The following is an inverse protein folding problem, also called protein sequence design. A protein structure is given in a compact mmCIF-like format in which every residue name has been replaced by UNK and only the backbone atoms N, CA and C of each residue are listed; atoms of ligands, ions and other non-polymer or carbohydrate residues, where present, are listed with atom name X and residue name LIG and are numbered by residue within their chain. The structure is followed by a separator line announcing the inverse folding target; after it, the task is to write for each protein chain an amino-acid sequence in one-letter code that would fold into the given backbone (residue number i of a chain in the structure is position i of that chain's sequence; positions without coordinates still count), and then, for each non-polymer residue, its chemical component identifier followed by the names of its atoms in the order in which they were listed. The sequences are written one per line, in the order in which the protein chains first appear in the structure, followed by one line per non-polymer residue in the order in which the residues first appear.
data_IF_187818045458
#
_entry.id   IF_187818045458
#
_cell.length_a   1.000
_cell.length_b   1.000
_cell.length_c   1.000
_cell.angle_alpha   90.00
_cell.angle_beta   90.00
_cell.angle_gamma   90.00
#
_symmetry.space_group_name_H-M   'P 1'
#
loop_
_entity.id
_entity.type
_entity.pdbx_description
1 polymer ?
#
# COMPACT_ATOMS: atom_id res chain seq x y z
N UNK A 1 96.75 48.66 -15.75
CA UNK A 1 96.60 49.16 -16.88
C UNK A 1 94.67 49.06 -17.65
N UNK A 2 95.10 50.32 -18.13
CA UNK A 2 93.16 50.12 -18.51
C UNK A 2 91.38 50.38 -17.32
N UNK A 3 91.41 51.21 -17.00
CA UNK A 3 90.12 51.50 -16.62
C UNK A 3 89.02 51.25 -17.21
N UNK A 4 87.58 50.88 -16.81
CA UNK A 4 86.92 51.17 -18.05
C UNK A 4 85.60 51.30 -16.56
N UNK A 5 84.39 52.50 -17.04
CA UNK A 5 84.00 53.33 -16.34
C UNK A 5 82.83 52.90 -16.64
N UNK A 6 81.88 52.75 -15.26
CA UNK A 6 80.89 51.99 -14.93
C UNK A 6 79.43 53.23 -15.13
N UNK A 7 78.50 53.16 -16.37
CA UNK A 7 77.56 54.15 -16.45
C UNK A 7 76.69 53.33 -15.22
N UNK A 8 75.61 54.01 -14.70
CA UNK A 8 74.20 53.49 -13.91
C UNK A 8 73.48 53.90 -14.77
N UNK A 9 72.92 53.17 -15.23
CA UNK A 9 71.10 53.38 -15.85
C UNK A 9 69.60 52.91 -14.97
N UNK A 10 69.39 53.84 -14.19
CA UNK A 10 68.24 53.46 -13.59
C UNK A 10 66.77 53.45 -14.50
N UNK A 11 66.39 52.69 -14.65
CA UNK A 11 65.57 52.25 -14.77
C UNK A 11 64.27 51.80 -14.29
N UNK A 12 63.28 52.65 -13.84
CA UNK A 12 62.37 52.25 -13.23
C UNK A 12 61.37 51.44 -14.11
N UNK A 13 60.83 50.20 -13.18
CA UNK A 13 60.10 49.48 -13.69
C UNK A 13 58.67 49.26 -12.99
N UNK A 14 57.61 50.53 -13.29
CA UNK A 14 56.24 49.95 -13.45
C UNK A 14 55.50 48.32 -13.05
N UNK A 15 55.60 48.24 -12.30
CA UNK A 15 54.99 46.65 -12.04
C UNK A 15 53.44 46.95 -12.20
N UNK A 16 52.72 47.25 -12.71
CA UNK A 16 51.10 47.22 -12.73
C UNK A 16 50.98 45.83 -12.73
N UNK A 17 50.34 45.77 -11.53
CA UNK A 17 49.61 44.29 -10.97
C UNK A 17 47.99 44.65 -12.10
N UNK A 18 47.99 43.22 -12.89
CA UNK A 18 47.01 42.55 -13.33
C UNK A 18 46.60 41.95 -12.55
N UNK A 19 45.07 42.55 -11.39
CA UNK A 19 43.68 41.28 -11.03
C UNK A 19 43.71 40.58 -11.60
N UNK A 20 44.29 39.34 -12.05
CA UNK A 20 43.74 38.01 -12.73
C UNK A 20 42.27 37.79 -12.28
N UNK A 21 41.05 37.85 -12.40
CA UNK A 21 39.85 37.53 -11.44
C UNK A 21 40.04 36.21 -12.23
N UNK A 22 40.15 35.35 -11.35
CA UNK A 22 40.14 34.05 -11.97
C UNK A 22 38.30 33.64 -12.11
N UNK A 23 37.66 33.27 -12.93
CA UNK A 23 36.50 32.92 -12.66
C UNK A 23 36.68 31.82 -11.58
N UNK A 24 35.36 32.05 -10.49
CA UNK A 24 34.66 31.05 -9.81
C UNK A 24 34.20 30.34 -10.20
N UNK A 25 34.44 28.99 -10.57
CA UNK A 25 33.86 27.90 -11.23
C UNK A 25 32.86 27.88 -10.06
N UNK A 26 32.12 28.18 -9.43
CA UNK A 26 30.71 27.41 -9.15
C UNK A 26 30.39 26.05 -9.72
N UNK A 27 31.57 25.47 -9.19
CA UNK A 27 30.59 23.60 -9.06
C UNK A 27 29.90 23.59 -8.59
N UNK A 28 28.26 23.61 -9.09
CA UNK A 28 27.40 23.49 -8.16
C UNK A 28 27.73 21.69 -7.99
N UNK A 29 28.45 21.82 -7.13
CA UNK A 29 27.92 20.07 -6.41
C UNK A 29 26.64 19.81 -7.28
N UNK A 30 26.77 18.55 -7.93
CA UNK A 30 25.36 18.04 -8.73
C UNK A 30 24.94 17.72 -7.08
N UNK A 31 23.70 17.69 -6.89
CA UNK A 31 23.16 17.70 -5.76
C UNK A 31 22.45 16.07 -5.65
N UNK A 32 23.12 15.36 -4.99
CA UNK A 32 23.32 13.79 -4.75
C UNK A 32 21.38 13.43 -5.54
N UNK A 33 21.41 12.89 -6.42
CA UNK A 33 20.02 12.23 -6.39
C UNK A 33 19.62 11.37 -5.50
N UNK A 34 18.26 11.43 -4.89
CA UNK A 34 17.95 10.17 -3.71
C UNK A 34 16.87 9.08 -5.13
N UNK A 35 17.08 7.64 -4.83
CA UNK A 35 16.94 6.67 -5.74
C UNK A 35 15.65 6.25 -5.08
N UNK A 36 14.95 6.05 -5.52
CA UNK A 36 13.51 5.25 -4.67
C UNK A 36 12.87 3.91 -5.47
N UNK A 37 13.34 2.76 -5.70
CA UNK A 37 12.75 1.65 -5.74
C UNK A 37 11.30 1.30 -5.03
N UNK A 38 10.44 1.18 -5.96
CA UNK A 38 8.86 0.99 -5.19
C UNK A 38 8.54 -0.13 -5.44
N UNK A 39 8.67 -1.33 -4.94
CA UNK A 39 7.86 -2.65 -5.55
C UNK A 39 6.41 -2.87 -4.95
N UNK A 40 5.56 -3.67 -5.53
CA UNK A 40 4.39 -4.07 -5.57
C UNK A 40 3.94 -5.35 -7.14
N UNK A 41 2.71 -6.11 -6.24
CA UNK A 41 2.35 -7.32 -6.72
C UNK A 41 1.14 -7.39 -7.72
N UNK A 42 0.51 -6.01 -7.89
CA UNK A 42 -0.45 -5.94 -8.86
C UNK A 42 -0.01 -5.37 -9.87
N UNK A 43 -1.23 -6.25 -11.61
CA UNK A 43 -0.56 -5.81 -12.54
C UNK A 43 -0.79 -4.11 -13.02
N UNK A 44 0.12 -3.65 -14.52
CA UNK A 44 -0.06 -2.05 -14.79
C UNK A 44 -1.43 -1.40 -15.06
N UNK A 45 -2.32 -2.46 -15.23
CA UNK A 45 -3.57 -1.94 -15.77
C UNK A 45 -4.44 -1.57 -13.90
N UNK A 46 -3.71 -2.18 -12.89
CA UNK A 46 -4.45 -2.50 -11.49
C UNK A 46 -4.78 -0.18 -11.33
N UNK A 47 -5.48 -0.43 -10.41
CA UNK A 47 -5.95 1.27 -9.89
C UNK A 47 -4.76 1.21 -8.94
N UNK A 48 -4.26 0.66 -8.07
CA UNK A 48 -3.21 1.07 -7.08
C UNK A 48 -2.02 0.68 -8.02
N UNK A 49 -1.62 0.45 -9.21
CA UNK A 49 -0.20 1.15 -9.76
C UNK A 49 -0.47 2.38 -10.72
N UNK A 50 -1.58 3.06 -11.30
CA UNK A 50 -2.05 4.06 -11.66
C UNK A 50 -2.14 5.14 -10.42
N UNK A 51 -2.56 4.69 -9.50
CA UNK A 51 -2.12 6.04 -8.20
C UNK A 51 -0.30 5.81 -7.82
N UNK A 52 0.50 4.93 -7.81
CA UNK A 52 1.27 4.86 -7.66
C UNK A 52 2.19 5.61 -8.77
N UNK A 53 1.51 5.49 -9.89
CA UNK A 53 2.30 6.39 -10.52
C UNK A 53 1.95 7.64 -10.60
N UNK A 54 0.66 8.17 -10.06
CA UNK A 54 0.47 9.43 -9.86
C UNK A 54 1.48 10.02 -8.62
N UNK A 55 1.91 9.11 -7.82
CA UNK A 55 2.60 9.61 -6.60
C UNK A 55 4.23 9.91 -7.23
N UNK A 56 4.47 9.04 -7.88
CA UNK A 56 5.67 9.18 -8.41
C UNK A 56 6.03 10.58 -9.21
N UNK A 57 5.15 10.86 -10.13
CA UNK A 57 5.19 11.69 -11.00
C UNK A 57 4.76 13.23 -10.45
N UNK A 58 4.12 13.01 -9.30
CA UNK A 58 3.90 14.31 -8.33
C UNK A 58 5.05 14.61 -7.00
N UNK A 59 5.74 14.01 -6.76
CA UNK A 59 7.12 13.36 -6.02
C UNK A 59 8.19 14.06 -6.75
N UNK A 60 8.13 13.64 -7.96
CA UNK A 60 9.59 13.93 -8.91
C UNK A 60 9.26 15.68 -8.95
N UNK A 61 8.41 15.61 -9.72
CA UNK A 61 8.04 16.74 -9.94
C UNK A 61 8.31 18.13 -8.82
N UNK A 62 7.43 17.89 -7.80
CA UNK A 62 7.88 18.51 -6.49
C UNK A 62 8.94 18.65 -5.98
N UNK A 63 9.96 17.65 -6.11
CA UNK A 63 11.61 18.03 -5.98
C UNK A 63 12.42 18.51 -7.41
N UNK A 64 12.07 19.06 -8.25
CA UNK A 64 12.61 18.99 -9.22
C UNK A 64 13.20 18.21 -9.78
N UNK A 65 13.06 16.65 -9.62
CA UNK A 65 13.71 15.81 -10.02
C UNK A 65 15.27 15.47 -9.05
N UNK A 66 15.09 15.77 -7.86
CA UNK A 66 16.40 15.31 -7.04
C UNK A 66 15.73 13.72 -6.02
N UNK A 67 14.62 13.52 -5.91
CA UNK A 67 14.20 12.45 -6.06
C UNK A 67 13.64 11.50 -7.08
N UNK A 68 13.84 10.58 -7.58
CA UNK A 68 13.37 10.03 -8.42
C UNK A 68 12.72 8.34 -8.22
N UNK A 69 12.18 7.67 -8.48
CA UNK A 69 11.22 6.51 -8.04
C UNK A 69 11.30 5.57 -9.45
N UNK A 70 11.46 4.16 -9.17
CA UNK A 70 11.38 3.62 -10.12
C UNK A 70 10.25 2.28 -9.85
N UNK A 71 9.37 1.94 -10.26
CA UNK A 71 8.33 1.53 -9.77
C UNK A 71 8.26 0.18 -10.72
N UNK A 72 8.28 -1.40 -9.79
CA UNK A 72 8.53 -2.63 -10.02
C UNK A 72 7.32 -3.03 -9.67
N UNK A 73 6.28 -3.34 -10.60
CA UNK A 73 4.95 -3.98 -10.34
C UNK A 73 4.60 -5.71 -10.88
N UNK A 74 3.82 -6.32 -10.88
CA UNK A 74 3.23 -7.84 -10.88
C UNK A 74 4.16 -8.72 -10.25
N UNK A 75 5.06 -8.27 -8.86
CA UNK A 75 5.76 -9.10 -7.98
C UNK A 75 7.11 -9.34 -8.64
N UNK A 76 7.78 -8.74 -9.47
CA UNK A 76 8.94 -8.57 -9.99
C UNK A 76 10.11 -9.00 -9.12
N UNK A 77 10.00 -8.39 -7.75
CA UNK A 77 10.75 -8.13 -6.92
C UNK A 77 10.21 -8.79 -5.84
N UNK A 78 9.62 -10.37 -6.05
CA UNK A 78 8.76 -11.31 -5.16
C UNK A 78 7.66 -11.02 -4.63
N UNK A 79 7.12 -11.93 -3.53
CA UNK A 79 5.99 -11.72 -2.89
C UNK A 79 6.00 -10.67 -1.97
N UNK A 80 4.80 -10.14 -0.93
CA UNK A 80 4.89 -8.99 -0.37
C UNK A 80 5.34 -9.17 0.72
N UNK A 81 5.78 -10.46 1.30
CA UNK A 81 6.69 -10.60 2.62
C UNK A 81 8.36 -9.80 2.32
N UNK A 82 8.54 -10.84 1.26
CA UNK A 82 10.04 -10.56 0.76
C UNK A 82 10.26 -9.05 0.20
N UNK A 83 9.18 -8.02 -0.04
CA UNK A 83 9.15 -7.24 -0.52
C UNK A 83 9.70 -6.32 0.47
N UNK A 84 8.77 -6.50 2.11
CA UNK A 84 8.58 -6.05 3.13
C UNK A 84 10.46 -6.45 4.09
N UNK A 85 10.66 -7.56 3.79
CA UNK A 85 11.51 -7.87 4.69
C UNK A 85 13.17 -6.75 3.31
N UNK A 86 12.80 -6.62 2.10
CA UNK A 86 14.29 -6.14 1.42
C UNK A 86 14.15 -4.77 1.48
N UNK A 87 12.81 -4.01 1.68
CA UNK A 87 12.44 -2.47 1.93
C UNK A 87 12.99 -2.40 3.97
N UNK A 88 13.07 -3.61 4.83
CA UNK A 88 13.81 -3.32 6.34
C UNK A 88 15.06 -3.08 5.97
N UNK A 89 15.54 -4.08 5.58
CA UNK A 89 16.86 -4.30 4.80
C UNK A 89 17.65 -2.81 4.04
N UNK A 90 16.66 -1.84 3.41
CA UNK A 90 16.81 -1.09 2.34
C UNK A 90 17.02 -1.61 0.91
N UNK A 91 17.37 -2.67 0.71
CA UNK A 91 17.65 -3.70 -0.31
C UNK A 91 16.42 -2.97 -1.63
N UNK A 92 15.44 -2.37 -1.27
CA UNK A 92 14.76 -1.07 -1.93
C UNK A 92 14.22 -0.17 -0.90
N UNK A 93 13.80 0.52 -1.29
CA UNK A 93 13.32 2.01 -0.43
C UNK A 93 11.92 1.86 0.10
N UNK A 94 10.66 1.10 -0.89
CA UNK A 94 9.49 1.42 -0.85
C UNK A 94 8.71 0.07 -1.43
N UNK A 95 8.01 -0.43 -0.98
CA UNK A 95 6.80 -1.08 -1.51
C UNK A 95 5.00 -0.88 -0.94
N UNK A 96 4.45 -1.40 -2.06
CA UNK A 96 2.97 -1.40 -1.31
C UNK A 96 2.35 -2.96 -1.15
N UNK A 97 2.07 -3.07 -0.03
CA UNK A 97 1.75 -4.66 0.11
C UNK A 97 0.04 -4.21 1.25
N UNK A 98 -0.24 -5.41 1.10
CA UNK A 98 -1.64 -4.99 1.93
C UNK A 98 -1.45 -5.32 3.37
N UNK A 99 -2.41 -4.61 4.11
CA UNK A 99 -2.24 -4.77 5.56
C UNK A 99 -2.23 -5.41 6.37
N UNK A 100 -2.45 -7.14 6.07
CA UNK A 100 -2.53 -8.35 5.92
C UNK A 100 -0.97 -8.60 5.99
N UNK A 101 -0.36 -8.48 5.50
CA UNK A 101 0.82 -8.54 5.20
C UNK A 101 2.44 -8.00 6.20
N UNK A 102 1.41 -6.78 6.78
CA UNK A 102 1.82 -6.21 8.15
C UNK A 102 1.41 -6.84 9.72
N UNK A 103 0.81 -7.75 9.58
CA UNK A 103 0.58 -8.65 10.66
C UNK A 103 1.98 -9.04 11.37
N UNK A 104 2.62 -9.71 10.80
CA UNK A 104 3.66 -10.47 11.10
C UNK A 104 4.67 -9.62 11.90
N UNK A 105 4.64 -8.10 11.33
CA UNK A 105 5.58 -6.75 12.03
C UNK A 105 4.81 -6.35 13.06
N UNK A 106 3.38 -6.26 12.97
CA UNK A 106 2.83 -4.84 13.92
C UNK A 106 1.65 -5.96 14.09
N UNK A 107 1.28 -6.37 15.46
CA UNK A 107 -0.32 -6.63 15.62
C UNK A 107 -1.35 -5.95 15.43
N UNK A 108 -1.37 -4.12 15.44
CA UNK A 108 -1.94 -3.17 14.92
C UNK A 108 -2.66 -3.76 13.86
N UNK A 109 -1.65 -3.78 12.39
CA UNK A 109 -2.36 -4.42 11.45
C UNK A 109 -3.46 -5.50 10.93
N UNK A 110 -3.24 -6.43 12.02
CA UNK A 110 -4.36 -7.65 11.77
C UNK A 110 -5.83 -6.61 12.37
N UNK A 111 -6.17 -6.06 12.66
CA UNK A 111 -7.08 -5.29 13.23
C UNK A 111 -8.11 -4.73 11.65
N UNK A 112 -7.23 -4.79 10.43
CA UNK A 112 -7.73 -4.75 9.28
C UNK A 112 -8.41 -6.20 8.29
N UNK A 113 -7.83 -6.66 9.00
CA UNK A 113 -8.40 -8.63 8.45
C UNK A 113 -9.15 -8.94 9.92
N UNK A 114 -9.90 -8.09 10.75
CA UNK A 114 -10.86 -8.11 11.37
C UNK A 114 -12.23 -8.21 11.00
N UNK A 115 -13.03 -9.84 11.07
CA UNK A 115 -14.78 -9.50 10.27
C UNK A 115 -14.96 -8.00 11.07
N UNK A 116 -15.82 -7.75 9.95
CA UNK A 116 -16.87 -6.49 9.66
C UNK A 116 -15.81 -5.53 11.08
N UNK A 117 -15.00 -5.40 10.90
CA UNK A 117 -14.27 -3.98 10.97
C UNK A 117 -15.32 -2.78 11.10
N UNK A 118 -15.28 -2.13 10.09
CA UNK A 118 -15.83 -1.24 9.09
C UNK A 118 -17.40 -1.31 9.03
N UNK A 119 -18.22 -0.73 9.23
CA UNK A 119 -19.59 -0.69 8.75
C UNK A 119 -19.81 -0.40 7.25
N UNK A 120 -19.15 0.46 6.41
CA UNK A 120 -18.90 0.88 4.86
C UNK A 120 -17.69 0.97 4.68
N UNK A 121 -17.39 1.26 2.99
CA UNK A 121 -16.22 1.64 2.46
C UNK A 121 -15.97 2.72 2.97
N UNK A 122 -17.54 4.16 2.88
CA UNK A 122 -17.27 5.03 3.38
C UNK A 122 -16.35 5.60 4.22
N UNK A 123 -17.25 4.76 5.75
CA UNK A 123 -16.59 4.63 6.95
C UNK A 123 -15.49 4.36 7.43
N UNK A 124 -14.70 3.45 6.62
CA UNK A 124 -13.36 2.95 6.46
C UNK A 124 -12.58 4.06 6.03
N UNK A 125 -12.93 4.81 4.35
CA UNK A 125 -12.55 5.86 3.99
C UNK A 125 -11.90 7.19 4.77
N UNK A 126 -13.26 7.24 5.92
CA UNK A 126 -13.07 8.80 6.79
C UNK A 126 -12.25 8.22 7.64
N UNK A 127 -12.23 7.20 8.46
CA UNK A 127 -11.57 6.66 9.45
C UNK A 127 -10.16 6.87 9.19
N UNK A 128 -9.59 6.76 8.37
CA UNK A 128 -8.15 5.97 7.73
C UNK A 128 -7.47 7.64 7.45
N UNK A 129 -8.00 8.39 6.96
CA UNK A 129 -7.75 10.03 6.85
C UNK A 129 -7.52 10.69 8.06
N UNK A 130 -7.83 9.58 9.25
CA UNK A 130 -7.54 10.91 10.58
C UNK A 130 -6.16 10.33 11.18
N UNK A 131 -6.01 11.75 11.47
CA UNK A 131 -4.00 11.99 11.61
C UNK A 131 -3.73 10.85 12.52
N UNK A 132 -4.60 10.89 13.74
CA UNK A 132 -4.18 9.74 15.32
C UNK A 132 -4.15 8.78 14.26
N UNK A 133 -5.33 8.00 13.33
CA UNK A 133 -5.20 6.61 13.26
C UNK A 133 -4.50 5.96 12.39
N UNK A 134 -3.73 7.38 11.64
CA UNK A 134 -2.77 7.29 10.60
C UNK A 134 -1.47 7.25 11.10
N UNK A 135 -1.08 7.70 12.50
CA UNK A 135 0.10 7.94 13.20
C UNK A 135 0.20 6.28 14.20
N UNK A 136 -0.70 6.00 14.25
CA UNK A 136 -1.46 4.64 15.68
C UNK A 136 -0.73 3.99 14.18
N UNK A 137 -1.06 3.42 13.06
CA UNK A 137 -0.87 2.20 12.45
C UNK A 137 0.91 2.41 11.43
N UNK A 138 0.85 3.80 10.96
CA UNK A 138 1.76 4.09 10.19
C UNK A 138 2.78 4.08 11.22
N UNK A 139 3.58 4.36 12.10
CA UNK A 139 4.42 4.42 12.85
C UNK A 139 4.87 3.16 14.06
N UNK A 140 4.08 2.43 14.07
CA UNK A 140 3.96 1.07 14.43
C UNK A 140 5.10 0.00 14.09
N UNK A 141 5.66 0.20 12.82
CA UNK A 141 6.47 -0.96 12.43
C UNK A 141 8.31 -0.13 12.34
N UNK A 142 7.90 1.09 12.73
CA UNK A 142 9.31 1.77 13.19
C UNK A 142 10.44 1.08 13.92
N UNK A 143 10.11 0.41 14.64
CA UNK A 143 11.02 -0.73 15.36
C UNK A 143 11.62 -1.79 14.35
N UNK A 144 10.53 -2.40 13.54
CA UNK A 144 11.21 -2.87 12.33
C UNK A 144 11.91 -2.25 10.96
N UNK A 145 12.41 -1.19 11.54
CA UNK A 145 13.15 -0.57 10.02
C UNK A 145 12.35 0.01 9.22
N UNK A 146 10.90 0.19 9.04
CA UNK A 146 9.88 0.53 7.90
C UNK A 146 8.74 1.68 8.78
N UNK A 147 8.36 2.32 7.75
CA UNK A 147 7.37 3.16 8.25
C UNK A 147 6.26 2.94 7.34
N UNK A 148 5.16 3.48 7.73
CA UNK A 148 3.71 3.70 6.51
C UNK A 148 3.48 4.87 6.13
N UNK A 149 3.47 5.06 4.85
CA UNK A 149 3.38 6.42 4.30
C UNK A 149 2.23 6.81 3.66
N UNK A 150 1.39 5.84 3.48
CA UNK A 150 0.01 6.31 2.86
C UNK A 150 -0.92 5.19 2.59
N UNK A 151 -2.05 4.88 2.54
CA UNK A 151 -2.70 4.11 2.46
C UNK A 151 -3.41 4.28 1.23
N UNK A 152 -3.65 2.82 0.52
CA UNK A 152 -5.00 3.18 -0.68
C UNK A 152 -6.33 2.01 0.17
N UNK A 153 -7.05 2.49 -0.80
CA UNK A 153 -8.27 1.60 -0.49
C UNK A 153 -8.57 0.44 -1.55
N UNK A 154 -8.50 -1.10 -0.73
CA UNK A 154 -8.66 -1.91 -1.83
C UNK A 154 -10.14 -2.44 -2.13
N UNK A 155 -11.02 -2.06 -1.56
CA UNK A 155 -12.78 -2.45 -1.31
C UNK A 155 -12.59 -3.17 -0.80
N UNK A 156 -13.87 -3.92 -0.96
CA UNK A 156 -14.36 -4.99 0.25
C UNK A 156 -14.73 -6.36 -0.29
N UNK A 157 -14.12 -7.24 0.53
CA UNK A 157 -13.69 -8.25 0.84
C UNK A 157 -14.94 -9.12 0.59
N UNK A 158 -14.90 -10.01 -0.66
CA UNK A 158 -16.08 -10.91 -0.82
C UNK A 158 -15.64 -12.46 -1.12
N UNK A 159 -16.64 -13.26 -0.86
CA UNK A 159 -15.93 -14.50 -1.10
C UNK A 159 -16.06 -14.77 -3.12
N UNK A 160 -15.66 -15.67 -3.91
CA UNK A 160 -15.97 -16.06 -4.86
C UNK A 160 -15.57 -17.44 -5.25
N UNK A 161 -16.15 -17.75 -5.96
CA UNK A 161 -15.84 -19.71 -5.99
C UNK A 161 -15.91 -20.08 -7.92
N UNK A 162 -15.27 -21.09 -8.14
CA UNK A 162 -15.65 -21.32 -9.76
C UNK A 162 -16.87 -22.22 -9.45
N UNK A 163 -17.43 -23.43 -8.84
CA UNK A 163 -18.72 -23.72 -9.05
C UNK A 163 -19.64 -23.80 -7.76
N UNK A 164 -19.22 -23.39 -6.37
CA UNK A 164 -19.69 -24.11 -5.40
C UNK A 164 -21.09 -22.39 -4.79
N UNK A 165 -22.05 -23.05 -4.49
CA UNK A 165 -22.79 -22.21 -4.17
C UNK A 165 -22.69 -21.79 -2.89
N UNK A 166 -23.38 -20.24 -2.43
CA UNK A 166 -23.09 -19.74 -1.04
C UNK A 166 -24.27 -18.89 -0.78
N UNK A 167 -24.92 -19.59 0.06
CA UNK A 167 -26.35 -19.08 0.70
C UNK A 167 -25.84 -17.71 1.68
N UNK A 168 -26.02 -18.78 3.08
CA UNK A 168 -24.82 -18.50 4.15
C UNK A 168 -23.53 -19.07 4.50
N UNK A 169 -23.16 -18.92 5.74
CA UNK A 169 -21.53 -19.34 6.49
C UNK A 169 -21.76 -20.83 6.13
N UNK A 170 -22.99 -21.80 5.94
CA UNK A 170 -22.78 -23.12 6.36
C UNK A 170 -22.62 -23.57 5.33
N UNK A 171 -22.87 -23.08 4.49
CA UNK A 171 -22.12 -23.78 2.82
C UNK A 171 -20.89 -23.40 2.48
N UNK A 172 -19.76 -22.54 3.43
CA UNK A 172 -18.09 -22.62 3.32
C UNK A 172 -17.68 -24.01 3.68
N UNK A 173 -18.06 -25.01 4.64
CA UNK A 173 -17.96 -26.15 4.91
C UNK A 173 -17.49 -27.22 4.31
N UNK A 174 -15.78 -27.59 4.06
CA UNK A 174 -15.36 -27.98 3.51
C UNK A 174 -14.75 -27.54 2.13
N UNK A 175 -15.42 -25.94 1.82
CA UNK A 175 -14.35 -25.43 0.76
C UNK A 175 -13.26 -24.68 1.10
N UNK A 176 -12.04 -25.42 0.56
CA UNK A 176 -11.17 -24.51 0.47
C UNK A 176 -11.02 -22.97 -0.52
N UNK A 177 -10.52 -22.09 0.83
CA UNK A 177 -10.89 -20.92 0.23
C UNK A 177 -8.99 -20.37 0.31
N UNK A 178 -9.06 -19.87 -0.42
CA UNK A 178 -7.65 -19.19 -0.42
C UNK A 178 -7.63 -17.91 0.29
N UNK A 179 -7.09 -17.52 1.04
CA UNK A 179 -6.56 -16.11 2.22
C UNK A 179 -5.49 -15.78 1.40
N UNK A 180 -5.22 -14.49 2.39
CA UNK A 180 -3.54 -13.82 2.38
C UNK A 180 -2.48 -14.82 3.31
N UNK A 181 -1.50 -14.46 3.27
CA UNK A 181 -0.66 -15.34 4.38
C UNK A 181 -0.55 -14.49 6.07
N UNK A 182 -1.64 -14.50 6.46
CA UNK A 182 -1.46 -14.08 7.77
C UNK A 182 -2.38 -14.59 8.50
N UNK A 183 -2.02 -14.72 10.19
CA UNK A 183 -3.21 -15.39 10.47
C UNK A 183 -4.39 -15.07 10.68
N UNK A 184 -4.81 -13.39 10.98
CA UNK A 184 -6.14 -13.31 11.05
C UNK A 184 -6.68 -13.41 9.40
N UNK A 185 -6.30 -13.68 8.63
CA UNK A 185 -6.91 -14.17 7.35
C UNK A 185 -7.19 -15.56 7.52
N UNK A 186 -6.51 -16.42 8.03
CA UNK A 186 -7.01 -17.62 8.52
C UNK A 186 -7.86 -18.01 9.42
N UNK A 187 -8.19 -17.37 10.54
CA UNK A 187 -9.06 -17.38 11.47
C UNK A 187 -10.23 -17.07 11.07
N UNK A 188 -9.97 -15.81 10.53
CA UNK A 188 -11.33 -15.43 10.03
C UNK A 188 -12.09 -16.28 8.76
N UNK A 189 -11.17 -17.37 8.05
CA UNK A 189 -11.73 -18.03 7.21
C UNK A 189 -12.40 -19.48 7.96
N UNK A 190 -11.59 -19.65 9.17
CA UNK A 190 -12.27 -20.85 10.27
C UNK A 190 -13.23 -20.32 10.26
N UNK A 191 -13.65 -19.18 11.16
CA UNK A 191 -14.46 -18.71 12.24
C UNK A 191 -15.83 -18.85 10.70
N UNK A 192 -15.54 -18.57 10.05
CA UNK A 192 -16.84 -18.78 8.58
C UNK A 192 -17.44 -19.77 8.37
N UNK A 193 -16.31 -20.93 8.71
CA UNK A 193 -16.53 -22.10 9.11
C UNK A 193 -15.79 -22.79 7.59
N UNK A 194 -15.94 -22.42 6.95
CA UNK A 194 -14.30 -22.56 5.33
C UNK A 194 -13.11 -23.15 5.91
N UNK A 195 -12.20 -23.50 4.50
CA UNK A 195 -11.05 -24.27 5.25
C UNK A 195 -10.09 -23.15 4.71
N UNK A 196 -9.38 -22.32 5.13
CA UNK A 196 -8.35 -21.32 4.71
C UNK A 196 -7.31 -22.11 3.69
N UNK A 197 -6.51 -21.41 2.42
CA UNK A 197 -5.30 -22.14 2.08
C UNK A 197 -4.88 -20.92 1.72
N UNK A 198 -3.64 -20.70 2.85
CA UNK A 198 -2.99 -18.92 2.62
C UNK A 198 -1.45 -19.44 1.70
N UNK A 199 -2.18 -18.36 0.75
CA UNK A 199 -1.04 -18.40 -0.41
C UNK A 199 -0.84 -17.28 -0.86
N UNK A 200 0.26 -16.66 -1.67
CA UNK A 200 0.36 -15.54 -2.33
C UNK A 200 0.04 -15.27 -3.45
N UNK A 201 -0.74 -14.04 -3.77
CA UNK A 201 -1.70 -13.41 -4.70
C UNK A 201 -1.07 -14.19 -5.96
N UNK A 202 0.03 -13.95 -6.61
CA UNK A 202 -0.23 -14.93 -7.54
C UNK A 202 0.11 -16.22 -8.15
N UNK A 203 -0.70 -17.01 -7.09
CA UNK A 203 -0.88 -18.08 -7.18
C UNK A 203 -2.03 -18.60 -7.69
N UNK A 204 -3.00 -17.19 -7.00
CA UNK A 204 -4.40 -17.91 -6.72
C UNK A 204 -5.12 -18.20 -8.20
N UNK A 205 -4.71 -17.62 -9.34
CA UNK A 205 -5.24 -18.20 -10.47
C UNK A 205 -5.01 -19.33 -10.65
N UNK A 206 -3.56 -19.71 -11.02
CA UNK A 206 -3.56 -20.95 -11.37
C UNK A 206 -3.98 -22.07 -10.35
N UNK A 207 -4.16 -22.08 -8.76
CA UNK A 207 -4.42 -23.15 -7.60
C UNK A 207 -5.90 -23.29 -7.73
N UNK A 208 -6.99 -21.85 -8.25
CA UNK A 208 -8.19 -22.20 -8.45
C UNK A 208 -8.77 -23.05 -9.87
N UNK A 209 -7.54 -22.78 -11.11
CA UNK A 209 -7.78 -23.41 -12.35
C UNK A 209 -7.49 -24.70 -12.28
N UNK A 210 -6.28 -25.26 -11.20
CA UNK A 210 -6.46 -26.47 -11.08
C UNK A 210 -7.20 -27.22 -9.98
N UNK A 211 -7.83 -26.59 -9.41
CA UNK A 211 -9.07 -26.92 -8.18
C UNK A 211 -8.11 -27.47 -6.97
N UNK A 212 -6.65 -26.50 -6.77
CA UNK A 212 -6.09 -26.91 -5.52
C UNK A 212 -7.15 -26.04 -4.49
N UNK A 213 -7.42 -25.27 -4.96
CA UNK A 213 -8.87 -24.02 -4.47
C UNK A 213 -10.00 -24.27 -5.05
N UNK A 214 -11.24 -24.00 -3.95
CA UNK A 214 -12.15 -23.95 -4.80
C UNK A 214 -12.95 -22.35 -4.79
N UNK A 215 -12.11 -21.84 -3.90
CA UNK A 215 -12.51 -20.24 -3.80
C UNK A 215 -11.25 -19.56 -3.62
N UNK A 216 -11.85 -18.04 -3.72
CA UNK A 216 -10.71 -17.13 -3.19
C UNK A 216 -11.73 -15.95 -2.61
N UNK A 217 -11.27 -15.28 -1.87
CA UNK A 217 -11.87 -13.97 -0.99
C UNK A 217 -11.31 -12.99 -1.70
N UNK A 218 -12.00 -11.49 -2.02
CA UNK A 218 -11.30 -10.42 -2.38
C UNK A 218 -12.17 -9.51 -3.23
N UNK A 219 -11.96 -8.05 -3.51
CA UNK A 219 -12.65 -7.33 -4.21
C UNK A 219 -13.00 -7.91 -5.72
N UNK A 220 -13.60 -6.91 -6.58
CA UNK A 220 -14.12 -6.92 -7.76
C UNK A 220 -13.04 -7.23 -9.00
N UNK A 221 -12.29 -6.01 -8.54
CA UNK A 221 -11.08 -6.07 -9.46
C UNK A 221 -10.27 -7.22 -10.04
N UNK A 222 -10.51 -8.20 -8.58
CA UNK A 222 -9.55 -9.38 -8.98
C UNK A 222 -10.20 -10.16 -9.87
N UNK A 223 -11.51 -10.09 -10.43
CA UNK A 223 -11.87 -10.87 -11.33
C UNK A 223 -11.43 -10.17 -12.62
N UNK A 224 -10.73 -9.20 -13.18
CA UNK A 224 -10.59 -8.44 -14.29
C UNK A 224 -9.24 -8.56 -14.65
N UNK A 225 -8.40 -7.11 -13.49
CA UNK A 225 -6.78 -7.12 -13.45
C UNK A 225 -6.12 -8.55 -13.05
N UNK A 226 -6.58 -9.95 -12.58
CA UNK A 226 -5.79 -10.61 -12.22
C UNK A 226 -6.36 -11.96 -12.70
N UNK A 227 -7.44 -11.96 -14.06
CA UNK A 227 -8.11 -13.02 -14.56
C UNK A 227 -8.76 -13.83 -13.55
N UNK A 228 -9.11 -13.73 -12.58
CA UNK A 228 -9.66 -14.73 -11.77
C UNK A 228 -11.16 -14.83 -11.95
N UNK A 229 -11.87 -13.85 -13.00
CA UNK A 229 -13.22 -14.24 -13.50
C UNK A 229 -13.62 -15.56 -14.50
N UNK A 230 -12.02 -15.91 -15.05
CA UNK A 230 -12.22 -16.46 -16.02
C UNK A 230 -12.46 -17.91 -15.33
N UNK A 231 -11.52 -18.44 -13.85
CA UNK A 231 -12.21 -19.57 -13.48
C UNK A 231 -12.68 -19.59 -12.31
N UNK A 232 -13.26 -18.75 -12.04
CA UNK A 232 -14.06 -18.28 -10.98
C UNK A 232 -15.73 -17.53 -11.62
N UNK A 233 -16.68 -18.26 -11.43
CA UNK A 233 -18.18 -17.87 -12.17
C UNK A 233 -18.94 -17.26 -10.93
N UNK A 234 -18.78 -17.40 -9.59
CA UNK A 234 -19.99 -16.83 -8.95
C UNK A 234 -19.05 -16.22 -7.92
N UNK A 235 -19.31 -14.91 -7.49
CA UNK A 235 -19.40 -13.59 -6.61
C UNK A 235 -20.17 -13.54 -5.42
N UNK A 236 -20.28 -13.41 -4.24
CA UNK A 236 -21.01 -13.35 -3.14
C UNK A 236 -20.56 -12.45 -2.51
N UNK A 237 -21.22 -11.64 -2.08
CA UNK A 237 -21.32 -9.97 -1.46
C UNK A 237 -21.69 -10.63 -0.07
N UNK A 238 -20.35 -11.23 0.74
CA UNK A 238 -20.19 -11.45 2.29
C UNK A 238 -19.62 -9.96 2.73
N UNK A 239 -18.83 -9.69 2.18
CA UNK A 239 -18.22 -8.10 2.95
C UNK A 239 -17.99 -8.18 3.93
N UNK A 240 -17.03 -9.13 4.27
CA UNK A 240 -16.64 -10.09 5.57
C UNK A 240 -15.30 -8.91 5.78
N UNK A 241 -14.62 -8.11 5.07
CA UNK A 241 -13.97 -7.14 5.32
C UNK A 241 -12.86 -6.11 4.55
N UNK A 242 -12.70 -5.07 5.01
CA UNK A 242 -12.03 -4.16 4.51
C UNK A 242 -10.68 -4.05 4.77
N UNK A 243 -9.25 -4.50 3.97
CA UNK A 243 -8.17 -4.54 4.14
C UNK A 243 -7.38 -3.57 3.30
N UNK A 244 -7.15 -2.85 3.68
CA UNK A 244 -6.29 -1.81 3.16
C UNK A 244 -4.92 -1.75 2.37
N UNK A 245 -4.60 -1.36 0.89
CA UNK A 245 -3.06 -1.70 1.04
C UNK A 245 -2.22 -0.38 1.46
N UNK A 246 -0.93 -0.71 1.94
CA UNK A 246 -0.08 0.23 2.88
C UNK A 246 0.95 0.69 2.14
N UNK A 247 1.48 1.32 1.71
CA UNK A 247 2.94 2.30 0.80
C UNK A 247 3.42 2.10 2.30
N UNK A 248 4.56 1.55 1.95
CA UNK A 248 5.75 1.50 3.73
C UNK A 248 7.07 2.09 2.86
N UNK A 249 7.95 2.44 3.44
CA UNK A 249 8.95 3.40 3.29
C UNK A 249 9.87 2.61 4.15
N UNK A 250 11.07 2.40 3.91
CA UNK A 250 12.51 1.86 4.45
C UNK A 250 12.51 3.10 5.29
N UNK A 251 12.82 3.12 6.92
CA UNK A 251 13.08 4.20 7.96
C UNK A 251 13.93 4.69 7.83
N UNK A 252 15.40 4.72 7.77
CA UNK A 252 16.90 4.71 7.65
C UNK A 252 16.60 5.81 6.23
N UNK A 253 16.13 5.82 5.12
CA UNK A 253 15.34 6.08 3.85
C UNK A 253 14.87 7.59 4.19
N UNK A 254 14.32 7.04 4.83
CA UNK A 254 12.96 8.42 5.39
C UNK A 254 13.67 9.47 6.17
N UNK A 255 14.50 9.09 6.98
CA UNK A 255 14.90 10.26 7.92
C UNK A 255 15.93 10.74 7.40
N UNK A 256 17.47 9.75 6.34
CA UNK A 256 18.22 10.61 5.57
C UNK A 256 17.43 11.80 4.61
N UNK A 257 15.93 11.38 4.64
CA UNK A 257 15.60 12.76 3.68
C UNK A 257 15.74 14.05 4.34
N UNK A 258 15.55 15.39 3.57
CA UNK A 258 15.82 16.81 4.28
C UNK A 258 14.56 16.60 5.08
N UNK A 259 13.83 17.77 5.82
CA UNK A 259 12.50 17.57 6.26
C UNK A 259 11.73 18.41 5.19
N UNK A 260 12.08 19.08 4.20
CA UNK A 260 11.36 19.43 2.97
C UNK A 260 11.50 18.46 2.00
N UNK A 261 12.56 17.51 1.74
CA UNK A 261 11.75 15.98 0.83
C UNK A 261 10.79 15.20 1.06
N UNK A 262 10.82 15.19 2.81
CA UNK A 262 10.23 14.03 3.82
C UNK A 262 8.38 15.01 3.25
N UNK A 263 8.44 16.24 3.50
CA UNK A 263 7.18 17.08 3.18
C UNK A 263 6.77 16.85 1.44
N UNK A 264 7.49 16.80 0.50
CA UNK A 264 7.35 16.31 -0.63
C UNK A 264 6.78 14.84 -0.44
N UNK A 265 7.04 14.11 -0.03
CA UNK A 265 6.75 12.73 -0.56
C UNK A 265 5.51 12.77 0.36
N UNK A 266 4.92 12.89 1.71
CA UNK A 266 3.74 13.09 2.04
C UNK A 266 3.23 13.36 1.24
N UNK A 267 3.28 14.73 0.84
CA UNK A 267 2.61 15.25 -0.46
C UNK A 267 1.74 14.83 -1.27
N UNK A 268 2.96 14.01 -1.63
CA UNK A 268 2.69 13.56 -3.27
C UNK A 268 2.16 11.98 -2.88
N UNK A 269 2.44 11.30 -1.72
CA UNK A 269 1.58 10.36 -1.30
C UNK A 269 -0.03 10.18 -0.80
N UNK A 270 -0.35 11.46 0.01
CA UNK A 270 -1.58 11.75 0.16
C UNK A 270 -2.75 12.27 -0.73
N UNK A 271 -1.79 13.25 -2.03
CA UNK A 271 -2.15 13.45 -3.04
C UNK A 271 -3.23 12.05 -3.95
N UNK A 272 -1.79 10.88 -4.17
CA UNK A 272 -2.55 9.89 -4.75
C UNK A 272 -3.16 9.18 -4.01
N UNK A 273 -3.41 8.92 -2.96
CA UNK A 273 -4.17 8.40 -2.39
C UNK A 273 -5.79 8.84 -2.70
N UNK A 274 -5.93 10.75 -2.48
CA UNK A 274 -7.20 11.46 -2.74
C UNK A 274 -7.29 11.10 -4.54
N UNK A 275 -6.52 11.11 -5.16
CA UNK A 275 -6.61 10.51 -6.36
C UNK A 275 -7.01 8.77 -6.62
N UNK A 276 -6.77 7.85 -6.03
CA UNK A 276 -6.98 6.54 -5.98
C UNK A 276 -8.32 6.50 -5.74
N UNK A 277 -8.96 6.98 -4.57
CA UNK A 277 -10.47 6.86 -4.44
C UNK A 277 -11.49 7.03 -5.61
N UNK A 278 -11.09 7.86 -6.69
CA UNK A 278 -12.00 8.50 -7.36
C UNK A 278 -11.43 7.13 -8.74
N UNK A 279 -10.37 6.84 -9.03
CA UNK A 279 -9.63 5.75 -10.17
C UNK A 279 -10.52 4.69 -9.87
N UNK A 280 -10.54 3.58 -7.99
CA UNK A 280 -11.24 2.72 -7.33
C UNK A 280 -12.27 2.56 -8.01
N UNK A 281 -13.21 3.51 -7.21
CA UNK A 281 -14.72 3.41 -7.88
C UNK A 281 -15.32 3.54 -9.10
N UNK A 282 -14.69 4.09 -10.17
CA UNK A 282 -14.73 4.18 -11.31
C UNK A 282 -14.06 2.64 -12.22
N UNK A 283 -12.90 2.19 -11.46
CA UNK A 283 -12.51 0.49 -11.57
C UNK A 283 -13.12 -0.43 -11.40
N UNK A 284 -13.66 -0.61 -10.16
CA UNK A 284 -14.69 -1.18 -9.52
C UNK A 284 -15.95 -1.25 -10.39
N UNK A 285 -16.56 -0.16 -10.86
CA UNK A 285 -17.79 -0.29 -12.02
C UNK A 285 -17.40 -0.82 -13.46
N UNK A 286 -16.28 -0.30 -13.53
CA UNK A 286 -15.51 -1.06 -15.24
C UNK A 286 -15.53 -2.48 -15.01
N UNK A 287 -15.17 -2.90 -13.32
CA UNK A 287 -14.41 -4.43 -13.27
C UNK A 287 -15.62 -5.44 -13.45
N UNK A 288 -16.68 -4.98 -12.51
CA UNK A 288 -17.97 -5.47 -12.52
C UNK A 288 -18.88 -5.35 -13.81
N UNK A 289 -18.99 -4.21 -14.36
CA UNK A 289 -19.55 -4.60 -15.82
C UNK A 289 -18.64 -5.86 -16.67
N UNK A 290 -17.59 -5.65 -17.04
CA UNK A 290 -17.07 -6.62 -17.51
C UNK A 290 -16.63 -8.00 -17.55
N UNK A 291 -16.83 -8.14 -15.96
CA UNK A 291 -16.76 -9.66 -15.46
C UNK A 291 -17.99 -10.01 -15.63
N UNK A 292 -19.15 -9.20 -15.45
CA UNK A 292 -20.66 -9.85 -16.02
C UNK A 292 -20.57 -9.88 -17.33
N UNK A 293 -20.62 -9.11 -18.23
CA UNK A 293 -20.81 -8.51 -19.65
C UNK A 293 -19.38 -9.94 -20.84
N UNK A 294 -18.49 -10.22 -20.05
CA UNK A 294 -17.52 -11.14 -20.90
C UNK A 294 -17.39 -11.76 -20.19
N UNK A 295 -16.81 -12.29 -19.00
CA UNK A 295 -16.30 -13.40 -18.49
C UNK A 295 -17.09 -14.22 -17.78
N UNK A 296 -18.82 -13.92 -17.71
CA UNK A 296 -20.01 -14.63 -17.77
C UNK A 296 -19.82 -14.90 -16.13
N UNK A 297 -19.19 -13.95 -15.04
CA UNK A 297 -19.52 -14.03 -13.40
C UNK A 297 -20.59 -13.79 -13.08
N UNK A 298 -21.68 -14.58 -12.34
CA UNK A 298 -22.67 -14.11 -11.68
C UNK A 298 -22.31 -13.20 -10.43
N UNK A 299 -23.37 -12.16 -9.94
CA UNK A 299 -23.11 -11.72 -8.55
C UNK A 299 -24.39 -11.63 -7.71
N UNK A 300 -24.24 -12.33 -6.22
CA UNK A 300 -25.03 -13.02 -5.55
C UNK A 300 -25.35 -11.94 -4.53
N UNK A 301 -25.66 -11.76 -3.31
CA UNK A 301 -26.27 -11.47 -2.31
C UNK A 301 -26.59 -12.47 -1.77
N UNK A 302 -25.65 -11.98 -0.41
CA UNK A 302 -26.20 -13.31 0.73
C UNK A 302 -26.57 -12.82 1.86
N UNK A 303 -27.23 -14.07 2.85
CA UNK A 303 -27.21 -13.06 4.41
C UNK A 303 -26.33 -13.17 4.99
N UNK A 304 -25.46 -12.04 5.40
CA UNK A 304 -24.59 -11.07 5.80
C UNK A 304 -24.63 -11.36 7.45
N UNK A 305 -25.98 -12.03 7.90
CA UNK A 305 -26.35 -12.29 9.58
C UNK A 305 -25.85 -13.77 9.82
N UNK A 306 -25.59 -14.56 8.91
CA UNK A 306 -25.18 -15.90 9.19
C UNK A 306 -23.61 -15.53 9.92
N UNK A 307 -22.77 -14.63 8.67
CA UNK A 307 -21.49 -14.58 8.80
C UNK A 307 -20.90 -13.73 9.86
N UNK A 308 -21.98 -12.88 10.22
CA UNK A 308 -21.54 -11.78 11.43
C UNK A 308 -21.76 -13.05 12.70
N UNK A 309 -22.75 -13.65 12.80
CA UNK A 309 -23.23 -14.54 14.08
C UNK A 309 -21.55 -15.59 13.66
N UNK A 310 -21.02 -16.33 12.84
CA UNK A 310 -20.33 -16.99 12.94
C UNK A 310 -19.05 -16.56 13.27
N UNK A 311 -18.43 -15.53 13.03
CA UNK A 311 -17.34 -14.67 13.52
C UNK A 311 -17.45 -13.59 14.83
N UNK A 312 -18.52 -13.92 15.49
CA UNK A 312 -18.54 -12.92 16.68
C UNK A 312 -17.20 -13.42 17.81
N UNK A 313 -16.89 -14.48 17.76
CA UNK A 313 -15.61 -14.93 19.29
C UNK A 313 -14.81 -14.39 18.57
N UNK A 314 -14.00 -14.77 17.11
CA UNK A 314 -13.03 -13.90 16.62
C UNK A 314 -13.12 -12.48 16.96
N UNK A 315 -14.52 -11.70 16.61
CA UNK A 315 -14.24 -9.95 17.00
C UNK A 315 -13.91 -9.79 18.42
N UNK A 316 -14.64 -10.78 19.51
CA UNK A 316 -14.40 -10.33 20.43
C UNK A 316 -12.69 -10.60 21.04
N UNK A 317 -12.23 -11.23 20.41
CA UNK A 317 -10.87 -11.36 20.82
C UNK A 317 -10.05 -10.14 20.22
N UNK A 318 -10.18 -10.06 19.22
CA UNK A 318 -9.81 -8.51 19.25
C UNK A 318 -9.64 -6.96 20.03
N UNK A 319 -11.21 -6.96 20.45
CA UNK A 319 -11.86 -6.27 21.41
C UNK A 319 -10.72 -6.18 23.11
N UNK A 320 -10.41 -7.39 23.24
CA UNK A 320 -9.94 -8.01 24.75
C UNK A 320 -8.40 -7.91 24.56
N UNK A 321 -7.83 -8.36 23.55
CA UNK A 321 -6.30 -8.34 23.03
C UNK A 321 -5.69 -6.85 23.08
N UNK A 322 -4.75 -7.18 24.46
CA UNK A 322 -4.04 -6.15 25.22
C UNK A 322 -3.45 -5.36 23.26
N UNK A 323 -2.95 -6.26 22.64
CA UNK A 323 -1.80 -5.53 21.32
C UNK A 323 -2.65 -4.65 20.52
N UNK A 324 -3.69 -5.07 20.37
CA UNK A 324 -5.12 -4.57 19.43
C UNK A 324 -5.98 -3.35 20.03
N UNK A 325 -6.44 -3.76 21.45
CA UNK A 325 -7.87 -3.09 21.52
C UNK A 325 -8.14 -1.60 22.09
N UNK A 326 -6.41 -1.17 22.13
CA UNK A 326 -6.44 0.34 21.72
C UNK A 326 -6.44 1.17 20.66
N UNK A 327 -6.04 0.38 19.79
CA UNK A 327 -6.09 0.70 18.39
C UNK A 327 -7.18 0.43 17.62
N UNK A 328 -7.90 -0.58 18.50
CA UNK A 328 -9.36 -0.28 18.09
C UNK A 328 -10.18 -0.35 18.81
N UNK A 329 -10.22 0.46 19.39
CA UNK A 329 -11.23 1.84 20.11
C UNK A 329 -11.32 3.07 19.61
N UNK A 330 -9.52 2.83 18.90
CA UNK A 330 -9.43 4.54 18.20
C UNK A 330 -10.19 4.39 17.00
N UNK A 331 -10.15 2.97 16.49
CA UNK A 331 -11.32 3.05 15.28
C UNK A 331 -12.57 2.93 15.39
N UNK A 332 -12.94 2.84 15.99
CA UNK A 332 -14.30 2.60 16.91
C UNK A 332 -14.95 4.10 17.26
N UNK A 333 -14.20 4.36 17.86
CA UNK A 333 -14.23 6.83 18.09
C UNK A 333 -14.25 7.16 16.57
N UNK A 334 -13.30 6.78 15.86
CA UNK A 334 -14.03 7.93 15.20
C UNK A 334 -14.74 7.24 13.80
N UNK A 335 -15.16 6.24 13.63
CA UNK A 335 -16.37 4.87 13.23
C UNK A 335 -18.29 5.92 13.86
N UNK A 336 -17.80 6.21 15.21
CA UNK A 336 -19.06 6.77 15.37
C UNK A 336 -19.30 8.33 15.33
N UNK A 337 -17.60 8.72 15.58
CA UNK A 337 -18.01 9.99 15.43
C UNK A 337 -18.56 10.21 14.11
N UNK A 338 -18.39 9.66 12.54
CA UNK A 338 -18.77 9.58 11.60
C UNK A 338 -19.81 9.51 11.01
N UNK A 339 -20.98 8.47 11.98
CA UNK A 339 -22.05 8.09 12.00
C UNK A 339 -23.14 9.01 12.25
N UNK A 340 -22.32 9.54 13.35
CA UNK A 340 -22.89 10.90 14.34
C UNK A 340 -23.21 12.16 13.76
N UNK A 341 -22.24 12.80 12.67
CA UNK A 341 -22.38 13.89 11.48
C UNK A 341 -23.02 13.50 10.34
N UNK A 342 -23.49 12.10 9.89
CA UNK A 342 -24.39 11.54 8.75
C UNK A 342 -25.69 12.16 9.68
N UNK A 343 -25.79 11.38 10.60
CA UNK A 343 -27.46 12.27 11.11
C UNK A 343 -27.63 13.27 11.40
N UNK A 344 -26.83 14.57 11.38
CA UNK A 344 -26.90 15.99 11.56
C UNK A 344 -27.17 16.65 10.06
N UNK A 345 -27.68 15.85 9.30
CA UNK A 345 -27.19 16.12 7.31
C UNK A 345 -28.35 15.47 7.20
#
# INVERSE_FOLDING_TARGET
MKKILTIFVSAFFLVGMLAIASPQNNMHAKEKTTEIKLAHNQPTEHPVHKSLKIFKERLEKKSQGKIKVSIYPNGQLGSEREAIEMTQTNAIQMTKVSASALESFSPSYSLFSMPYLFESQENFRHVMKKPKVQDAFFNSTGDKGFLGITFYDAGVRNIYTKNKEIKDNSDLKGVKIRVQPSKTSVDLIKSLGGTPTPMDYGEVYTAMQSGVIDAAENNETSLTTNSHGEVAKNYYYTEHAIVPDILIMNKETFDGLTKQQQKWLKDAAAYSTEKHEVIWDKEVKKAKKTAKEKLGVEFHKVDKSSFKKASESLREEFRENPDTKDDYKLIEKEEQRYEESQKDH
#
